data_IF_006078681915
#
_entry.id   IF_006078681915
#
_cell.length_a   1.000
_cell.length_b   1.000
_cell.length_c   1.000
_cell.angle_alpha   90.00
_cell.angle_beta   90.00
_cell.angle_gamma   90.00
#
_symmetry.space_group_name_H-M   'P 1'
#
loop_
_entity.id
_entity.type
_entity.pdbx_description
1 polymer ?
#
# COMPACT_ATOMS: atom_id res chain seq x y z
N UNK A 1 25.51 -24.39 -7.38
CA UNK A 1 24.96 -23.47 -7.48
C UNK A 1 25.55 -22.45 -8.24
N UNK A 2 25.42 -22.08 -8.95
CA UNK A 2 26.40 -21.13 -9.88
C UNK A 2 25.59 -20.33 -10.50
N UNK A 3 25.69 -18.53 -10.20
CA UNK A 3 25.88 -18.15 -11.04
C UNK A 3 24.70 -16.96 -12.15
N UNK A 4 23.72 -17.74 -12.17
CA UNK A 4 22.77 -17.55 -13.34
C UNK A 4 22.30 -15.90 -12.92
N UNK A 5 22.61 -15.19 -11.54
CA UNK A 5 21.48 -13.71 -11.23
C UNK A 5 22.76 -12.65 -11.40
N UNK A 6 23.58 -13.07 -11.95
CA UNK A 6 24.89 -11.72 -11.93
C UNK A 6 24.60 -11.01 -13.02
N UNK A 7 23.57 -11.61 -13.68
CA UNK A 7 23.44 -10.57 -15.07
C UNK A 7 22.43 -9.56 -15.61
N UNK A 8 21.60 -9.54 -14.77
CA UNK A 8 20.15 -8.74 -14.85
C UNK A 8 20.36 -7.48 -14.74
N UNK A 9 20.93 -5.97 -15.21
CA UNK A 9 21.22 -4.62 -14.82
C UNK A 9 20.02 -4.41 -14.77
N UNK A 10 18.57 -4.90 -14.56
CA UNK A 10 17.48 -4.44 -14.10
C UNK A 10 18.01 -4.91 -12.29
N UNK A 11 18.38 -6.09 -11.65
CA UNK A 11 18.55 -5.85 -10.44
C UNK A 11 19.47 -5.63 -10.18
N UNK A 12 20.19 -5.22 -10.57
CA UNK A 12 21.49 -4.41 -10.11
C UNK A 12 21.27 -2.83 -9.30
N UNK A 13 20.53 -2.49 -10.42
CA UNK A 13 19.64 -0.91 -10.29
C UNK A 13 18.51 -1.13 -10.04
N UNK A 14 18.25 -2.18 -9.09
CA UNK A 14 17.18 -1.92 -8.08
C UNK A 14 17.34 -2.56 -6.82
N UNK A 15 18.58 -3.09 -6.26
CA UNK A 15 19.04 -3.50 -5.07
C UNK A 15 19.69 -2.52 -4.70
N UNK A 16 19.88 -0.93 -5.10
CA UNK A 16 20.20 0.06 -4.17
C UNK A 16 18.96 0.75 -4.16
N UNK A 17 17.66 1.16 -4.73
CA UNK A 17 16.84 1.71 -4.44
C UNK A 17 15.93 0.98 -3.29
N UNK A 18 15.95 -0.73 -3.42
CA UNK A 18 15.65 -1.49 -2.41
C UNK A 18 16.67 -1.20 -1.10
N UNK A 19 17.48 -1.37 -1.30
CA UNK A 19 18.12 -1.25 0.28
C UNK A 19 18.07 -0.03 0.99
N UNK A 20 17.63 1.04 -0.19
CA UNK A 20 17.59 2.26 0.59
C UNK A 20 16.18 2.34 1.47
N UNK A 21 15.38 1.96 0.50
CA UNK A 21 14.00 2.41 1.30
C UNK A 21 13.86 0.83 2.71
N UNK A 22 14.51 -0.17 2.47
CA UNK A 22 14.55 -0.41 3.82
C UNK A 22 15.18 -0.08 5.24
N UNK A 23 16.64 0.87 4.40
CA UNK A 23 16.52 2.02 5.26
C UNK A 23 15.58 3.06 6.27
N UNK A 24 15.23 3.25 5.11
CA UNK A 24 14.18 4.26 5.17
C UNK A 24 12.64 3.43 5.70
N UNK A 25 12.64 2.22 6.10
CA UNK A 25 11.43 1.25 6.82
C UNK A 25 12.08 1.19 8.41
N UNK A 26 13.42 0.80 8.50
CA UNK A 26 14.14 1.17 9.69
C UNK A 26 13.62 2.26 10.47
N UNK A 27 13.89 3.63 9.96
CA UNK A 27 13.89 4.96 10.36
C UNK A 27 12.70 4.85 10.60
N UNK A 28 11.94 4.61 9.68
CA UNK A 28 10.13 4.81 10.06
C UNK A 28 9.77 4.08 11.27
N UNK A 29 10.26 3.07 11.52
CA UNK A 29 9.77 2.58 12.87
C UNK A 29 10.38 3.11 13.89
N UNK A 30 12.22 3.76 13.93
CA UNK A 30 12.41 4.48 15.10
C UNK A 30 11.36 5.22 15.16
N UNK A 31 11.32 6.53 14.34
CA UNK A 31 10.55 7.49 14.21
C UNK A 31 9.32 7.40 14.58
N UNK A 32 8.89 6.29 14.75
CA UNK A 32 6.98 5.94 15.34
C UNK A 32 7.15 5.44 16.55
N UNK A 33 8.54 4.68 17.19
CA UNK A 33 8.81 4.34 18.54
C UNK A 33 8.84 5.41 19.07
N UNK A 34 9.43 6.48 18.67
CA UNK A 34 9.61 7.79 19.66
C UNK A 34 8.42 9.07 19.79
N UNK A 35 7.76 8.45 18.81
CA UNK A 35 6.52 9.21 18.91
C UNK A 35 6.36 10.59 18.04
N UNK A 36 7.30 10.27 16.96
CA UNK A 36 8.44 11.27 16.45
C UNK A 36 7.31 11.76 15.30
N UNK A 37 6.00 11.91 14.81
CA UNK A 37 4.76 11.85 14.24
C UNK A 37 4.95 12.48 12.73
N UNK A 38 5.53 13.84 13.25
CA UNK A 38 5.76 14.32 12.16
C UNK A 38 6.78 14.08 10.89
N UNK A 39 8.24 13.82 11.98
CA UNK A 39 9.27 13.45 11.10
C UNK A 39 9.11 11.89 10.50
N UNK A 40 7.80 10.73 10.78
CA UNK A 40 7.61 9.55 10.77
C UNK A 40 6.61 9.64 9.17
N UNK A 41 5.68 11.02 9.27
CA UNK A 41 5.04 11.14 7.72
C UNK A 41 5.96 11.16 6.83
N UNK A 42 7.40 12.14 6.61
CA UNK A 42 7.94 12.56 5.83
C UNK A 42 8.99 11.00 5.44
N UNK A 43 9.56 10.44 6.24
CA UNK A 43 10.12 9.23 6.02
C UNK A 43 9.81 8.77 5.47
N UNK A 44 8.06 8.02 5.88
CA UNK A 44 7.14 7.45 5.19
C UNK A 44 6.34 7.70 3.76
N UNK A 45 6.27 9.10 3.45
CA UNK A 45 6.09 9.25 2.36
C UNK A 45 7.35 9.13 1.42
N UNK A 46 8.78 9.33 1.85
CA UNK A 46 10.08 9.18 1.09
C UNK A 46 9.91 7.59 0.90
N UNK A 47 9.67 6.99 1.53
CA UNK A 47 9.62 5.43 1.63
C UNK A 47 8.74 4.98 0.27
N UNK A 48 7.24 5.72 0.57
CA UNK A 48 6.62 5.24 -0.04
C UNK A 48 7.23 5.95 -1.48
N UNK A 49 7.58 6.86 -1.86
CA UNK A 49 7.98 7.38 -2.98
C UNK A 49 9.49 6.66 -3.94
N UNK A 50 9.99 5.72 -3.33
CA UNK A 50 11.17 5.17 -3.25
C UNK A 50 10.34 3.80 -3.67
N UNK A 51 9.26 3.19 -3.04
CA UNK A 51 9.00 2.03 -3.50
C UNK A 51 8.07 2.47 -4.25
N UNK A 52 7.42 3.19 -5.01
CA UNK A 52 6.53 3.63 -6.42
C UNK A 52 7.76 3.91 -7.40
N UNK A 53 8.93 4.53 -6.86
CA UNK A 53 10.11 4.42 -7.60
C UNK A 53 10.72 3.01 -8.28
N UNK A 54 11.00 2.35 -6.94
CA UNK A 54 10.68 0.94 -7.58
C UNK A 54 10.30 0.00 -8.18
N UNK A 55 8.97 0.10 -8.12
CA UNK A 55 7.74 -0.43 -8.53
C UNK A 55 7.81 -0.16 -9.81
N UNK A 56 8.10 0.86 -10.64
CA UNK A 56 7.85 1.61 -11.93
C UNK A 56 8.71 1.41 -12.66
N UNK A 57 10.13 1.32 -12.27
CA UNK A 57 11.58 0.92 -12.18
C UNK A 57 11.13 -0.52 -13.15
N UNK A 58 11.00 -1.37 -12.16
CA UNK A 58 10.61 -2.59 -12.09
C UNK A 58 9.66 -3.66 -13.30
N UNK A 59 9.16 -2.50 -13.79
CA UNK A 59 7.47 -2.39 -14.46
C UNK A 59 6.66 -4.06 -14.10
N UNK A 60 6.47 -3.87 -13.39
CA UNK A 60 6.00 -5.11 -12.45
C UNK A 60 4.60 -4.85 -13.07
N UNK A 61 4.24 -6.18 -13.99
CA UNK A 61 3.33 -6.38 -14.69
C UNK A 61 3.16 -6.39 -16.17
N UNK A 62 4.05 -5.69 -16.65
CA UNK A 62 4.32 -4.98 -18.29
C UNK A 62 5.58 -5.79 -18.96
N UNK A 63 6.23 -6.41 -18.07
CA UNK A 63 7.57 -6.89 -18.66
C UNK A 63 6.89 -8.69 -18.46
N UNK A 64 7.65 -9.65 -19.87
CA UNK A 64 7.50 -10.79 -19.49
C UNK A 64 8.33 -11.12 -18.46
N UNK A 65 7.99 -11.52 -17.28
CA UNK A 65 8.80 -12.39 -16.36
C UNK A 65 8.70 -13.57 -15.78
N UNK A 66 9.25 -15.51 -15.70
CA UNK A 66 9.55 -15.78 -15.16
C UNK A 66 8.10 -16.25 -14.30
N UNK A 67 7.48 -16.98 -14.15
CA UNK A 67 6.30 -17.45 -12.92
C UNK A 67 6.98 -17.31 -11.53
N UNK A 68 8.80 -17.73 -11.64
CA UNK A 68 9.43 -17.83 -10.40
C UNK A 68 9.11 -16.20 -9.82
N UNK A 69 9.95 -15.51 -11.13
CA UNK A 69 10.44 -14.06 -10.17
C UNK A 69 8.66 -13.25 -10.11
N UNK A 70 7.92 -13.76 -10.75
CA UNK A 70 6.27 -13.17 -10.59
C UNK A 70 6.27 -13.33 -9.06
N UNK A 71 6.03 -14.87 -8.71
CA UNK A 71 5.99 -14.61 -7.24
C UNK A 71 6.80 -14.62 -6.08
N UNK A 72 7.95 -14.60 -6.45
CA UNK A 72 9.27 -14.16 -5.52
C UNK A 72 9.38 -12.75 -5.23
N UNK A 73 9.11 -12.12 -6.71
CA UNK A 73 9.69 -10.42 -6.31
C UNK A 73 8.51 -9.86 -6.43
N UNK A 74 7.71 -9.77 -7.63
CA UNK A 74 6.55 -9.05 -8.33
C UNK A 74 5.21 -9.01 -6.94
N UNK A 75 4.59 -10.09 -6.67
CA UNK A 75 3.79 -10.16 -5.35
C UNK A 75 4.55 -9.95 -4.22
N UNK A 76 5.27 -9.92 -3.98
CA UNK A 76 5.80 -9.27 -2.38
C UNK A 76 5.80 -7.63 -2.18
N UNK A 77 6.84 -7.41 -3.54
CA UNK A 77 6.72 -6.09 -3.61
C UNK A 77 5.24 -5.13 -3.77
N UNK A 78 4.43 -5.98 -4.29
CA UNK A 78 2.97 -5.58 -4.68
C UNK A 78 2.13 -5.42 -3.51
N UNK A 79 2.05 -6.61 -2.04
CA UNK A 79 2.13 -6.62 -1.01
C UNK A 79 2.80 -5.42 0.03
N UNK A 80 3.73 -5.28 -0.35
CA UNK A 80 4.55 -4.14 0.72
C UNK A 80 4.06 -2.88 0.13
N UNK A 81 3.92 -2.60 -1.02
CA UNK A 81 3.64 -0.90 -1.57
C UNK A 81 1.94 -0.56 -1.03
N UNK A 82 1.43 -2.26 -0.73
CA UNK A 82 0.18 -1.85 -0.39
C UNK A 82 -0.16 -1.65 0.82
N UNK A 83 0.71 -2.03 2.19
CA UNK A 83 1.15 -1.86 3.13
C UNK A 83 1.60 -0.67 3.65
N UNK A 84 2.12 -0.31 2.72
CA UNK A 84 2.85 1.30 3.27
C UNK A 84 2.04 2.30 2.69
N UNK A 85 1.01 2.50 1.60
CA UNK A 85 0.20 3.15 1.28
C UNK A 85 -0.83 3.37 2.31
N UNK A 86 -1.57 2.18 3.11
CA UNK A 86 -2.42 2.03 3.79
C UNK A 86 -1.58 2.95 5.34
N UNK A 87 -0.47 2.16 5.71
CA UNK A 87 0.52 3.07 6.98
C UNK A 87 0.83 4.50 6.90
N UNK A 88 0.57 4.83 5.28
CA UNK A 88 0.94 6.36 5.30
C UNK A 88 -0.61 6.92 5.55
N UNK A 89 -1.19 6.52 5.20
CA UNK A 89 -2.65 7.14 5.47
C UNK A 89 -2.78 7.10 6.67
N UNK A 90 -2.54 6.00 7.51
CA UNK A 90 -3.00 6.12 9.28
C UNK A 90 -1.92 6.88 9.66
N UNK A 91 -0.03 6.97 9.40
CA UNK A 91 0.31 8.34 9.75
C UNK A 91 0.24 9.10 10.24
N UNK A 92 -0.33 10.18 8.89
CA UNK A 92 -1.33 11.20 8.40
C UNK A 92 -2.54 11.26 9.16
N UNK A 93 -3.22 10.33 9.41
CA UNK A 93 -5.04 10.79 10.23
C UNK A 93 -4.09 11.14 11.92
N UNK A 94 -3.00 10.44 12.26
CA UNK A 94 -2.18 10.26 13.76
C UNK A 94 -1.63 11.83 13.93
N UNK A 95 -0.85 12.39 12.91
CA UNK A 95 -0.50 13.36 12.52
C UNK A 95 -1.63 15.07 12.93
N UNK A 96 -2.37 14.57 11.83
CA UNK A 96 -3.85 15.26 11.63
C UNK A 96 -4.56 15.44 13.67
N UNK A 97 -4.36 13.97 14.26
CA UNK A 97 -5.32 13.95 15.46
C UNK A 97 -4.03 14.94 16.46
N UNK A 98 -3.07 14.62 16.36
CA UNK A 98 -1.84 15.29 17.24
C UNK A 98 -2.04 17.03 17.56
N UNK A 99 -1.71 17.17 16.00
CA UNK A 99 -2.19 18.62 15.58
C UNK A 99 -3.67 19.63 15.80
N UNK A 100 -4.73 18.79 16.86
CA UNK A 100 -5.86 19.54 17.02
C UNK A 100 -6.62 19.93 15.67
N UNK A 101 -6.52 19.04 14.50
CA UNK A 101 -6.45 19.82 13.20
C UNK A 101 -8.10 19.56 13.33
N UNK A 102 -8.87 20.86 13.07
CA UNK A 102 -10.26 20.92 13.11
C UNK A 102 -10.91 20.47 12.51
N UNK A 103 -10.52 19.38 11.14
CA UNK A 103 -10.85 18.77 9.87
C UNK A 103 -11.21 19.47 9.25
N UNK A 104 -11.37 21.10 8.71
CA UNK A 104 -11.82 21.45 7.95
C UNK A 104 -13.27 22.20 8.70
N UNK A 105 -13.66 21.37 9.96
CA UNK A 105 -15.06 21.67 10.53
C UNK A 105 -16.66 20.29 10.37
N UNK A 106 -15.38 19.35 9.51
CA UNK A 106 -15.73 18.20 9.84
C UNK A 106 -15.17 17.04 10.45
N UNK A 107 -17.19 16.11 10.82
CA UNK A 107 -16.58 15.64 11.99
C UNK A 107 -15.58 13.95 12.02
N UNK A 108 -15.00 13.69 12.77
CA UNK A 108 -14.12 12.82 12.67
C UNK A 108 -14.44 11.09 11.54
N UNK A 109 -15.67 11.38 12.20
CA UNK A 109 -16.43 9.88 11.03
C UNK A 109 -17.03 10.21 9.75
N UNK A 110 -16.58 11.17 9.33
CA UNK A 110 -16.81 11.54 7.95
C UNK A 110 -15.18 11.30 7.29
N UNK A 111 -14.32 12.42 8.01
CA UNK A 111 -13.15 12.27 7.66
C UNK A 111 -12.68 10.84 7.49
N UNK A 112 -12.94 9.56 8.51
CA UNK A 112 -12.20 8.48 7.88
C UNK A 112 -13.51 7.94 6.90
N UNK A 113 -14.31 8.18 6.33
CA UNK A 113 -14.99 7.37 5.34
C UNK A 113 -14.74 8.17 4.35
N UNK A 114 -13.80 9.28 3.80
CA UNK A 114 -13.35 9.89 2.77
C UNK A 114 -11.97 9.48 2.56
N UNK A 115 -11.04 8.78 4.03
CA UNK A 115 -10.13 8.43 3.45
C UNK A 115 -10.28 6.76 2.65
N UNK A 116 -11.23 6.14 3.21
CA UNK A 116 -11.80 5.07 3.06
C UNK A 116 -11.73 5.24 1.62
N UNK A 117 -13.19 6.13 0.61
CA UNK A 117 -12.85 6.38 -0.61
C UNK A 117 -11.28 6.86 -1.37
N UNK A 118 -10.63 7.68 -0.35
CA UNK A 118 -9.42 7.66 -1.37
C UNK A 118 -8.71 6.41 -1.59
N UNK A 119 -8.39 6.01 -0.29
CA UNK A 119 -7.99 4.52 -0.47
C UNK A 119 -8.55 3.18 -1.24
N UNK A 120 -10.30 3.10 -1.63
CA UNK A 120 -10.74 2.48 -2.61
C UNK A 120 -10.32 3.04 -4.06
N UNK A 121 -10.13 4.45 -4.18
CA UNK A 121 -9.91 4.59 -5.18
C UNK A 121 -8.44 4.68 -5.62
N UNK A 122 -7.72 4.17 -4.81
CA UNK A 122 -5.90 4.33 -5.22
C UNK A 122 -5.96 2.36 -5.59
N UNK A 123 -6.48 1.77 -4.82
CA UNK A 123 -7.09 0.42 -5.10
C UNK A 123 -7.24 -0.14 -6.70
N UNK A 124 -8.51 0.92 -6.96
CA UNK A 124 -9.34 0.73 -8.33
C UNK A 124 -8.43 0.95 -9.19
N UNK A 125 -7.55 1.92 -9.47
CA UNK A 125 -6.35 2.50 -10.18
C UNK A 125 -5.50 1.39 -10.19
N UNK A 126 -4.95 1.07 -9.46
CA UNK A 126 -4.04 0.19 -9.54
C UNK A 126 -4.02 -1.29 -9.87
N UNK A 127 -5.26 -1.84 -9.02
CA UNK A 127 -6.15 -3.18 -10.09
C UNK A 127 -6.62 -2.59 -11.78
N UNK A 128 -6.98 -1.36 -12.40
CA UNK A 128 -7.04 -1.42 -13.64
C UNK A 128 -5.78 -1.18 -14.70
N UNK A 129 -4.62 -0.64 -13.55
CA UNK A 129 -3.49 0.05 -14.85
C UNK A 129 -2.25 -1.17 -14.73
N UNK A 130 -2.10 -2.29 -13.48
CA UNK A 130 -1.59 -2.93 -13.32
C UNK A 130 -1.70 -4.51 -12.92
N UNK A 131 -2.96 -5.03 -12.74
CA UNK A 131 -3.83 -6.18 -12.30
C UNK A 131 -3.47 -6.68 -11.06
N UNK A 132 -3.08 -5.82 -10.21
CA UNK A 132 -2.50 -6.34 -8.80
C UNK A 132 -3.34 -6.95 -7.79
N UNK A 133 -3.51 -7.84 -8.11
CA UNK A 133 -3.95 -8.57 -7.14
C UNK A 133 -3.72 -8.76 -5.89
N UNK A 134 -2.26 -8.36 -5.28
CA UNK A 134 -1.63 -8.60 -3.89
C UNK A 134 -1.78 -7.36 -3.35
N UNK A 135 -1.67 -6.16 -3.97
CA UNK A 135 -1.92 -4.73 -3.62
C UNK A 135 -3.42 -4.79 -2.95
N UNK A 136 -4.48 -4.96 -3.76
CA UNK A 136 -5.79 -5.17 -3.67
C UNK A 136 -6.23 -5.91 -2.17
N UNK A 137 -5.76 -7.38 -1.86
CA UNK A 137 -5.61 -7.96 -0.61
C UNK A 137 -5.56 -7.63 0.17
N UNK A 138 -4.38 -6.80 0.12
CA UNK A 138 -3.95 -5.48 1.11
C UNK A 138 -4.59 -4.69 1.55
N UNK A 139 -5.60 -3.94 0.89
CA UNK A 139 -6.23 -2.65 1.08
C UNK A 139 -7.69 -3.61 1.53
N UNK A 140 -8.24 -4.71 1.29
CA UNK A 140 -9.19 -5.68 1.64
C UNK A 140 -8.85 -5.86 3.52
N UNK A 141 -7.80 -6.73 3.72
CA UNK A 141 -7.31 -6.95 4.79
C UNK A 141 -7.63 -6.44 5.85
N UNK A 142 -6.80 -4.39 5.59
CA UNK A 142 -6.74 -3.22 6.03
C UNK A 142 -8.16 -2.95 6.70
N UNK A 143 -9.05 -2.93 5.34
CA UNK A 143 -10.54 -1.97 5.78
C UNK A 143 -11.42 -2.90 6.62
N UNK A 144 -11.11 -4.56 6.26
CA UNK A 144 -11.76 -5.10 7.43
C UNK A 144 -11.17 -4.72 9.03
N UNK A 145 -9.82 -4.75 8.85
CA UNK A 145 -9.26 -4.20 10.21
C UNK A 145 -10.05 -2.95 11.39
N UNK A 146 -9.69 -1.71 10.50
CA UNK A 146 -10.51 -0.67 10.16
C UNK A 146 -12.41 -0.78 10.79
N UNK A 147 -13.12 -2.08 9.81
CA UNK A 147 -14.42 -2.15 10.73
C UNK A 147 -14.34 -3.00 11.81
N UNK A 148 -13.52 -3.70 11.84
CA UNK A 148 -13.69 -4.23 13.21
C UNK A 148 -13.41 -3.80 14.81
N UNK A 149 -12.35 -2.70 14.41
CA UNK A 149 -11.81 -1.58 15.44
C UNK A 149 -12.43 -0.69 16.03
N UNK A 150 -13.40 -0.14 14.63
CA UNK A 150 -14.64 1.13 14.90
C UNK A 150 -15.66 0.47 14.58
N UNK A 151 -16.11 -0.79 15.49
CA UNK A 151 -17.38 -1.72 15.27
C UNK A 151 -18.43 -0.46 16.47
N UNK A 152 -17.69 0.25 17.43
CA UNK A 152 -18.79 1.55 17.92
C UNK A 152 -18.92 2.30 17.48
N UNK A 153 -18.78 2.48 15.96
CA UNK A 153 -18.96 3.58 15.18
C UNK A 153 -19.62 3.29 13.79
N UNK A 154 -20.69 3.38 13.82
CA UNK A 154 -21.81 2.25 12.69
C UNK A 154 -21.57 3.07 11.22
N UNK A 155 -21.48 3.96 10.92
CA UNK A 155 -21.11 4.87 9.63
C UNK A 155 -19.43 4.49 9.39
N UNK A 156 -18.91 4.50 9.95
CA UNK A 156 -17.48 3.70 9.60
C UNK A 156 -17.20 2.54 9.79
N UNK A 157 -17.77 1.95 10.38
CA UNK A 157 -17.91 0.43 10.05
C UNK A 157 -18.55 -0.01 9.07
N UNK A 158 -19.69 0.17 9.01
CA UNK A 158 -20.19 0.27 7.83
C UNK A 158 -20.31 0.34 6.57
N UNK A 159 -19.07 1.81 6.26
CA UNK A 159 -18.69 1.59 5.20
C UNK A 159 -17.33 0.99 4.68
N UNK A 160 -16.63 0.49 5.94
CA UNK A 160 -15.73 -0.57 5.74
C UNK A 160 -15.65 -1.31 4.79
N UNK A 161 -16.83 -2.07 5.85
CA UNK A 161 -17.16 -3.48 5.13
C UNK A 161 -17.74 -3.25 3.57
N UNK A 162 -18.33 -2.59 3.31
CA UNK A 162 -18.58 -2.25 2.19
C UNK A 162 -17.57 -1.91 0.93
N UNK A 163 -16.56 -1.15 1.73
CA UNK A 163 -15.01 -1.34 1.29
C UNK A 163 -14.66 -2.35 0.15
N UNK A 164 -14.57 -3.33 1.67
CA UNK A 164 -13.80 -4.56 1.61
C UNK A 164 -14.16 -5.27 0.79
N UNK A 165 -15.78 -5.28 0.47
CA UNK A 165 -16.43 -6.26 -0.51
C UNK A 165 -16.57 -5.85 -1.69
N UNK A 166 -16.16 -4.49 -2.05
CA UNK A 166 -15.94 -3.82 -3.33
C UNK A 166 -14.42 -4.10 -3.56
N UNK A 167 -13.84 -4.17 -2.64
CA UNK A 167 -11.96 -4.20 -2.89
C UNK A 167 -12.24 -5.98 -2.97
N UNK A 168 -12.59 -6.42 -2.60
CA UNK A 168 -12.06 -7.69 -2.77
C UNK A 168 -13.45 -8.39 -4.21
N UNK A 169 -14.62 -7.92 -4.94
CA UNK A 169 -14.97 -8.20 -6.02
C UNK A 169 -13.42 -7.20 -7.02
N UNK A 170 -13.06 -6.44 -7.13
CA UNK A 170 -12.32 -5.98 -7.51
C UNK A 170 -10.74 -6.86 -7.61
N UNK A 171 -10.31 -7.53 -6.60
CA UNK A 171 -9.35 -8.11 -6.69
C UNK A 171 -9.52 -8.95 -7.36
N UNK A 172 -10.92 -10.11 -7.34
CA UNK A 172 -11.27 -11.47 -7.67
C UNK A 172 -11.57 -10.99 -9.66
N UNK A 173 -11.79 -10.00 -9.90
CA UNK A 173 -12.38 -9.65 -11.64
C UNK A 173 -10.82 -9.06 -12.36
N UNK A 174 -9.52 -8.54 -11.48
CA UNK A 174 -8.15 -8.40 -12.02
C UNK A 174 -7.85 -9.94 -11.66
N UNK A 175 -8.06 -11.02 -11.46
CA UNK A 175 -7.37 -12.20 -11.26
C UNK A 175 -7.89 -12.83 -12.45
N UNK A 176 -9.11 -12.69 -12.86
CA UNK A 176 -10.03 -13.50 -13.62
C UNK A 176 -9.49 -12.98 -15.05
N UNK A 177 -9.46 -12.02 -15.09
CA UNK A 177 -8.71 -10.90 -16.13
C UNK A 177 -7.21 -11.25 -16.66
N UNK A 178 -6.34 -11.44 -15.96
CA UNK A 178 -5.30 -12.00 -15.84
C UNK A 178 -4.84 -13.38 -16.45
N UNK A 179 -6.37 -14.59 -15.93
CA UNK A 179 -6.34 -15.55 -16.60
C UNK A 179 -7.01 -15.75 -18.22
N UNK A 180 -7.31 -15.12 -18.40
CA UNK A 180 -7.93 -14.74 -20.19
C UNK A 180 -6.78 -14.57 -21.03
N UNK A 181 -5.82 -13.19 -20.71
CA UNK A 181 -5.23 -13.01 -21.54
C UNK A 181 -3.11 -13.51 -21.54
#
# INVERSE_FOLDING_TARGET
FKGAQKESPRLRRLGYLFALSGVFNALWLVCWHYNAFGWSVLVMLTLLGLLIASYLRLDVGRAPVNSAEKWFVDVPFSIYLGWITVATVANVTDLLYLVNWNGFGIVPQVWAVIMLVVACTLGLLMTLTRKDSGYVFVLVWSFVGIAVKQSAEPLVANSAWIASALMLALAMYGIVQRRRA
#
